data_IF_000909027124
#
_entry.id   IF_000909027124
#
_cell.length_a   1.000
_cell.length_b   1.000
_cell.length_c   1.000
_cell.angle_alpha   90.00
_cell.angle_beta   90.00
_cell.angle_gamma   90.00
#
_symmetry.space_group_name_H-M   'P 1'
#
loop_
_entity.id
_entity.type
_entity.pdbx_description
1 polymer ?
#
# COMPACT_ATOMS: atom_id res chain seq x y z
N UNK A 1 25.93 6.25 8.06
CA UNK A 1 25.47 7.19 8.97
C UNK A 1 25.28 7.81 7.97
N UNK A 2 26.15 9.16 7.65
CA UNK A 2 25.98 10.35 6.78
C UNK A 2 25.32 9.93 5.40
N UNK A 3 25.42 8.41 4.91
CA UNK A 3 24.62 8.25 3.76
C UNK A 3 23.24 8.21 3.63
N UNK A 4 23.15 7.55 4.91
CA UNK A 4 21.25 7.06 5.17
C UNK A 4 20.77 8.23 5.81
N UNK A 5 21.02 9.11 6.78
CA UNK A 5 20.40 10.56 6.56
C UNK A 5 20.42 11.79 5.69
N UNK A 6 21.82 11.76 5.11
CA UNK A 6 21.86 12.53 4.15
C UNK A 6 21.25 12.25 2.56
N UNK A 7 21.25 10.75 2.21
CA UNK A 7 21.22 10.68 0.56
C UNK A 7 19.86 9.37 0.34
N UNK A 8 19.92 8.75 1.50
CA UNK A 8 18.78 7.98 1.24
C UNK A 8 17.47 8.03 1.87
N UNK A 9 17.39 8.92 3.07
CA UNK A 9 16.29 8.78 3.51
C UNK A 9 15.53 10.50 2.81
N UNK A 10 16.16 11.54 2.41
CA UNK A 10 15.68 12.48 1.82
C UNK A 10 14.77 11.81 -0.10
N UNK A 11 15.56 10.64 -0.28
CA UNK A 11 15.63 10.36 -1.54
C UNK A 11 14.19 9.07 -1.72
N UNK A 12 13.74 9.11 -0.33
CA UNK A 12 12.83 7.79 -0.65
C UNK A 12 11.64 8.71 -1.30
N UNK A 13 11.03 10.15 -0.69
CA UNK A 13 9.79 10.45 -1.61
C UNK A 13 9.50 10.21 -2.87
N UNK A 14 10.98 10.63 -3.81
CA UNK A 14 11.14 10.97 -5.05
C UNK A 14 10.92 9.04 -5.51
N UNK A 15 11.87 8.17 -4.91
CA UNK A 15 11.61 6.98 -5.00
C UNK A 15 10.66 6.22 -5.54
N UNK A 16 9.94 6.56 -4.17
CA UNK A 16 8.22 5.83 -3.90
C UNK A 16 7.32 6.36 -5.26
N UNK A 17 7.02 7.94 -5.40
CA UNK A 17 6.83 8.55 -6.51
C UNK A 17 6.96 7.73 -8.06
N UNK A 18 8.63 7.56 -8.32
CA UNK A 18 8.41 7.09 -9.21
C UNK A 18 8.24 5.60 -9.77
N UNK A 19 7.89 4.82 -8.79
CA UNK A 19 7.47 3.52 -8.56
C UNK A 19 6.25 3.76 -9.07
N UNK A 20 5.23 4.50 -8.56
CA UNK A 20 4.19 4.93 -8.19
C UNK A 20 3.63 5.11 -9.81
N UNK A 21 4.34 6.20 -10.51
CA UNK A 21 4.40 6.24 -11.51
C UNK A 21 4.72 5.38 -13.03
N UNK A 22 5.42 4.41 -12.73
CA UNK A 22 5.69 3.39 -13.58
C UNK A 22 5.18 2.26 -13.09
N UNK A 23 4.51 2.23 -11.87
CA UNK A 23 3.29 1.01 -11.70
C UNK A 23 1.69 1.58 -12.36
N UNK A 24 1.70 2.75 -12.49
CA UNK A 24 0.20 3.18 -13.03
C UNK A 24 0.76 3.07 -15.03
N UNK A 25 2.17 3.43 -15.67
CA UNK A 25 2.52 2.66 -17.00
C UNK A 25 2.22 1.35 -17.23
N UNK A 26 2.87 0.36 -16.26
CA UNK A 26 2.45 -0.83 -16.22
C UNK A 26 0.57 -0.88 -16.36
N UNK A 27 0.27 -0.57 -15.41
CA UNK A 27 -1.70 -1.06 -15.71
C UNK A 27 -2.17 -0.14 -16.76
N UNK A 28 -1.84 0.93 -17.47
CA UNK A 28 -2.43 1.54 -18.84
C UNK A 28 -1.36 0.17 -19.84
N UNK A 29 -0.19 -0.59 -19.96
CA UNK A 29 0.14 -1.95 -20.85
C UNK A 29 -0.98 -2.68 -20.86
N UNK A 30 -1.67 -3.27 -19.37
CA UNK A 30 -2.23 -4.03 -19.23
C UNK A 30 -3.63 -3.90 -19.75
N UNK A 31 -4.07 -2.42 -19.33
CA UNK A 31 -5.24 -1.85 -19.96
C UNK A 31 -5.76 -1.92 -21.35
N UNK A 32 -4.54 -2.19 -21.90
CA UNK A 32 -4.59 -2.30 -23.78
C UNK A 32 -4.43 -3.35 -23.99
N UNK A 33 -4.60 -4.82 -23.40
CA UNK A 33 -4.96 -5.97 -23.24
C UNK A 33 -6.24 -6.58 -23.32
N UNK A 34 -6.71 -5.82 -21.77
CA UNK A 34 -7.67 -6.25 -21.16
C UNK A 34 -9.07 -5.49 -21.94
N UNK A 35 -8.82 -4.39 -22.64
CA UNK A 35 -9.97 -3.39 -23.32
C UNK A 35 -10.47 -3.97 -24.23
N UNK A 36 -10.14 -4.75 -25.52
CA UNK A 36 -10.28 -5.42 -26.37
C UNK A 36 -11.02 -6.80 -25.85
N UNK A 37 -10.08 -7.97 -24.91
CA UNK A 37 -11.34 -8.67 -24.30
C UNK A 37 -12.79 -8.53 -23.46
N UNK A 38 -12.72 -7.30 -22.94
CA UNK A 38 -14.12 -6.74 -22.51
C UNK A 38 -14.87 -6.19 -23.57
N UNK A 39 -14.52 -5.52 -24.75
CA UNK A 39 -15.14 -4.90 -26.35
C UNK A 39 -15.85 -6.48 -26.86
N UNK A 40 -15.36 -7.59 -26.68
CA UNK A 40 -15.48 -8.89 -27.27
C UNK A 40 -16.70 -9.35 -26.54
N UNK A 41 -16.50 -9.03 -25.56
CA UNK A 41 -18.04 -9.37 -24.11
C UNK A 41 -19.13 -8.57 -24.32
N UNK A 42 -18.62 -7.64 -25.38
CA UNK A 42 -20.21 -6.32 -25.64
C UNK A 42 -20.75 -6.74 -26.62
N UNK A 43 -20.24 -7.87 -27.63
CA UNK A 43 -20.99 -7.91 -28.96
C UNK A 43 -21.38 -9.74 -28.76
N UNK A 44 -21.51 -10.40 -28.03
CA UNK A 44 -22.50 -11.71 -27.59
C UNK A 44 -23.72 -10.99 -26.77
N UNK A 45 -25.35 -11.55 -27.89
CA UNK A 45 -26.63 -10.77 -27.09
C UNK A 45 -26.78 -11.52 -25.73
N UNK A 46 -27.67 -11.06 -24.51
CA UNK A 46 -27.73 -11.81 -23.44
C UNK A 46 -28.00 -12.91 -23.12
N UNK A 47 -28.03 -14.24 -22.06
CA UNK A 47 -28.95 -14.08 -20.95
C UNK A 47 -28.24 -14.71 -19.54
N UNK A 48 -28.42 -13.60 -18.76
CA UNK A 48 -28.12 -13.89 -17.44
C UNK A 48 -26.53 -13.53 -16.66
N UNK A 49 -26.67 -12.29 -16.91
CA UNK A 49 -25.82 -11.86 -15.38
C UNK A 49 -25.25 -10.36 -16.20
N UNK A 50 -26.35 -9.66 -16.01
CA UNK A 50 -26.58 -8.02 -15.33
C UNK A 50 -25.56 -7.57 -14.20
N UNK A 51 -24.47 -7.04 -14.47
CA UNK A 51 -23.43 -6.93 -13.54
C UNK A 51 -22.31 -6.22 -14.26
N UNK A 52 -21.62 -7.05 -15.50
CA UNK A 52 -20.57 -7.10 -15.83
C UNK A 52 -19.96 -5.63 -17.02
N UNK A 53 -20.96 -5.24 -17.52
CA UNK A 53 -20.83 -4.56 -18.31
C UNK A 53 -20.72 -2.79 -18.27
N UNK A 54 -20.66 -2.29 -17.00
CA UNK A 54 -20.56 -0.94 -15.84
C UNK A 54 -19.17 -1.04 -15.89
N UNK A 55 -18.62 -2.68 -15.55
CA UNK A 55 -17.10 -2.77 -14.59
C UNK A 55 -16.11 -2.28 -15.54
N UNK A 56 -16.15 -2.24 -16.96
CA UNK A 56 -14.87 -2.45 -18.08
C UNK A 56 -15.21 -0.47 -18.30
N UNK A 57 -16.25 0.05 -18.24
CA UNK A 57 -16.31 1.61 -17.98
C UNK A 57 -15.42 2.18 -16.81
N UNK A 58 -15.64 1.22 -15.80
CA UNK A 58 -15.52 1.43 -14.53
C UNK A 58 -13.39 1.59 -14.31
N UNK A 59 -13.30 0.51 -14.99
CA UNK A 59 -11.76 -0.41 -15.54
C UNK A 59 -11.18 1.43 -15.97
N UNK A 60 -11.84 1.96 -17.06
CA UNK A 60 -11.60 2.75 -17.55
C UNK A 60 -10.88 4.27 -17.55
N UNK A 61 -12.10 4.49 -16.42
CA UNK A 61 -12.29 5.47 -15.94
C UNK A 61 -11.26 5.56 -14.67
N UNK A 62 -11.00 4.43 -13.95
CA UNK A 62 -10.21 4.63 -12.96
C UNK A 62 -8.69 4.33 -13.51
N UNK A 63 -8.36 3.72 -14.81
CA UNK A 63 -7.04 3.89 -15.40
C UNK A 63 -6.26 5.38 -15.61
N UNK A 64 -7.21 6.44 -16.07
CA UNK A 64 -7.26 7.82 -16.36
C UNK A 64 -7.32 8.82 -14.81
N UNK A 65 -7.83 8.52 -13.90
CA UNK A 65 -7.96 8.99 -12.85
C UNK A 65 -6.93 8.47 -11.77
N UNK A 66 -6.27 7.29 -12.08
CA UNK A 66 -4.67 7.08 -11.44
C UNK A 66 -3.84 8.22 -11.02
N UNK A 67 -3.46 8.46 -12.54
CA UNK A 67 -2.12 9.47 -12.70
C UNK A 67 -2.59 10.83 -12.02
N UNK A 68 -3.73 11.52 -11.58
CA UNK A 68 -4.23 12.59 -11.03
C UNK A 68 -4.15 12.23 -9.73
N UNK A 69 -4.53 10.91 -9.14
CA UNK A 69 -4.58 10.59 -7.73
C UNK A 69 -3.49 10.47 -6.60
N UNK A 70 -2.39 9.84 -8.07
CA UNK A 70 -1.20 9.74 -7.55
C UNK A 70 -0.21 11.18 -7.49
N UNK A 71 -0.42 12.03 -8.15
CA UNK A 71 0.01 13.20 -7.67
C UNK A 71 -0.45 14.20 -6.80
N UNK A 72 -1.93 14.02 -6.69
CA UNK A 72 -2.85 14.26 -5.23
C UNK A 72 -2.42 13.94 -4.06
N UNK A 73 -1.90 12.45 -4.22
CA UNK A 73 -1.55 11.70 -2.72
C UNK A 73 -0.01 11.99 -2.58
N UNK A 74 0.93 12.68 -3.49
CA UNK A 74 1.88 12.99 -3.32
C UNK A 74 2.27 14.66 -2.46
N UNK A 75 1.20 15.57 -2.89
CA UNK A 75 1.21 16.62 -2.57
C UNK A 75 0.58 16.56 -0.43
N UNK A 76 -0.49 16.04 -1.07
CA UNK A 76 -1.01 15.04 0.40
C UNK A 76 0.23 14.65 1.43
N UNK A 77 0.77 13.44 0.97
CA UNK A 77 2.07 13.52 1.85
C UNK A 77 2.81 14.06 2.33
N UNK A 78 3.51 15.21 1.34
CA UNK A 78 4.04 16.46 1.52
C UNK A 78 3.82 17.16 2.94
N UNK A 79 2.43 17.36 2.25
CA UNK A 79 1.72 18.54 3.73
C UNK A 79 1.78 17.86 5.23
N UNK A 80 1.68 16.22 4.95
CA UNK A 80 1.41 15.47 6.31
C UNK A 80 3.10 15.22 7.51
N UNK A 81 3.67 15.01 6.09
CA UNK A 81 5.13 14.50 6.63
C UNK A 81 6.04 15.78 7.70
N UNK A 82 6.07 16.77 7.95
CA UNK A 82 6.38 17.59 8.85
C UNK A 82 6.10 17.43 10.11
N UNK A 83 4.59 17.42 9.94
CA UNK A 83 3.88 17.49 11.43
C UNK A 83 4.10 15.93 12.11
N UNK A 84 4.42 14.93 11.03
CA UNK A 84 4.41 13.27 11.62
C UNK A 84 5.69 13.34 12.12
N UNK A 85 6.92 13.58 11.19
CA UNK A 85 7.95 13.63 11.51
C UNK A 85 8.63 14.21 12.83
N UNK A 86 7.93 15.74 12.87
CA UNK A 86 8.24 16.56 14.20
C UNK A 86 8.14 15.52 15.23
N UNK A 87 6.36 14.95 15.37
CA UNK A 87 5.99 13.94 16.34
C UNK A 87 6.47 12.89 16.58
N UNK A 88 7.54 12.49 15.54
CA UNK A 88 8.00 11.24 15.96
C UNK A 88 9.45 11.52 16.69
N UNK A 89 10.03 12.54 16.08
CA UNK A 89 11.36 12.99 16.24
C UNK A 89 11.34 13.39 17.76
N UNK A 90 10.23 14.33 18.28
CA UNK A 90 10.35 14.57 19.62
C UNK A 90 9.67 12.93 20.66
N UNK A 91 9.12 12.52 20.10
CA UNK A 91 8.69 11.56 20.94
C UNK A 91 10.08 10.55 21.07
N UNK A 92 10.54 10.55 19.99
CA UNK A 92 12.26 9.55 20.45
C UNK A 92 13.25 10.09 21.42
N UNK A 93 13.19 11.71 21.05
CA UNK A 93 14.27 12.26 21.81
C UNK A 93 13.91 11.99 23.22
N UNK A 94 12.61 12.30 23.52
CA UNK A 94 12.39 12.29 25.03
C UNK A 94 12.30 10.73 25.72
N UNK A 95 12.32 9.97 24.41
CA UNK A 95 12.33 8.49 25.16
C UNK A 95 14.39 8.11 25.48
N UNK A 96 15.05 8.34 24.44
CA UNK A 96 16.13 8.75 24.76
C UNK A 96 16.92 9.63 25.94
N UNK A 97 16.49 10.72 26.09
CA UNK A 97 16.78 11.34 27.22
C UNK A 97 16.12 10.57 28.85
N UNK A 98 15.06 9.47 28.96
CA UNK A 98 14.58 9.07 29.80
C UNK A 98 15.77 8.03 30.04
N UNK A 99 16.51 7.63 28.98
CA UNK A 99 17.47 6.44 29.40
C UNK A 99 18.47 6.60 29.34
N UNK A 100 18.97 7.67 28.55
CA UNK A 100 20.46 7.89 28.89
C UNK A 100 20.54 8.50 30.55
N UNK A 101 19.58 9.09 31.00
CA UNK A 101 19.63 9.76 32.40
C UNK A 101 19.99 8.46 33.69
N UNK A 102 19.25 7.15 32.93
CA UNK A 102 20.20 5.95 33.93
C UNK A 102 21.16 5.19 33.77
N UNK A 103 21.97 5.80 32.90
CA UNK A 103 22.89 5.23 32.42
C UNK A 103 23.95 5.45 33.15
N UNK A 104 25.06 5.04 33.56
CA UNK A 104 26.31 5.54 34.21
C UNK A 104 27.47 5.85 32.81
N UNK A 105 27.61 7.63 33.18
CA UNK A 105 28.98 7.67 31.98
C UNK A 105 30.44 6.72 32.32
N UNK A 106 30.06 5.74 31.39
CA UNK A 106 31.65 4.61 31.21
C UNK A 106 32.81 5.72 30.42
N UNK A 107 32.52 7.00 30.11
CA UNK A 107 33.44 7.29 29.56
C UNK A 107 33.62 7.81 28.18
N UNK A 108 33.94 9.11 27.53
CA UNK A 108 33.63 9.40 26.46
C UNK A 108 33.60 8.36 25.25
N UNK A 109 34.39 7.37 24.75
CA UNK A 109 34.71 6.71 24.14
C UNK A 109 33.41 5.58 23.98
N UNK A 110 33.32 5.15 24.72
CA UNK A 110 31.62 4.38 25.30
C UNK A 110 30.74 5.14 24.75
N UNK A 111 30.77 6.60 25.19
CA UNK A 111 29.69 7.57 24.87
C UNK A 111 29.24 7.62 23.74
N UNK A 112 30.40 8.03 22.95
CA UNK A 112 30.75 8.37 21.63
C UNK A 112 29.53 7.14 20.67
N UNK A 113 30.11 5.87 20.66
CA UNK A 113 29.76 4.08 20.24
C UNK A 113 28.05 4.48 20.61
N UNK A 114 27.27 4.44 22.24
CA UNK A 114 25.98 4.41 22.38
C UNK A 114 25.67 5.69 21.74
N UNK A 115 26.04 6.99 21.11
CA UNK A 115 24.99 7.87 20.12
C UNK A 115 25.18 7.68 19.09
N UNK A 116 26.36 7.02 18.81
CA UNK A 116 26.11 6.21 17.13
C UNK A 116 24.80 5.52 17.06
N UNK A 117 24.65 4.43 17.94
CA UNK A 117 23.71 3.38 18.19
C UNK A 117 22.47 3.55 18.07
N UNK A 118 22.38 4.91 18.91
CA UNK A 118 20.60 5.76 18.87
C UNK A 118 20.48 6.59 17.67
N UNK A 119 21.71 7.08 16.87
CA UNK A 119 21.16 7.26 15.81
C UNK A 119 20.94 6.00 14.68
N UNK A 120 21.38 4.82 14.63
CA UNK A 120 20.83 4.16 14.17
C UNK A 120 19.55 3.39 14.46
N UNK A 121 19.04 3.64 15.75
CA UNK A 121 17.88 3.07 15.96
C UNK A 121 16.67 4.54 15.12
N UNK A 122 17.02 5.65 15.52
CA UNK A 122 16.90 6.49 15.43
C UNK A 122 16.12 6.67 13.07
N UNK A 123 17.16 5.92 12.90
CA UNK A 123 17.41 6.04 11.31
C UNK A 123 16.31 4.90 10.93
N UNK A 124 16.58 3.46 11.81
CA UNK A 124 15.89 2.27 11.28
C UNK A 124 14.50 2.54 11.68
N UNK A 125 13.63 3.52 12.47
CA UNK A 125 12.72 4.38 13.11
C UNK A 125 12.00 4.92 11.85
N UNK A 126 12.69 6.01 11.22
CA UNK A 126 12.25 6.17 9.98
C UNK A 126 11.90 6.07 9.70
N UNK A 127 12.37 5.03 8.93
CA UNK A 127 12.38 4.32 7.53
C UNK A 127 11.08 3.77 7.51
N UNK A 128 10.15 3.00 8.12
CA UNK A 128 8.45 2.28 7.91
C UNK A 128 7.68 3.71 7.70
N UNK A 129 8.52 4.72 8.47
CA UNK A 129 7.56 5.79 8.59
C UNK A 129 7.41 6.51 7.34
N UNK A 130 8.30 7.31 6.84
CA UNK A 130 8.59 7.84 5.40
C UNK A 130 7.92 6.44 4.50
N UNK A 131 7.96 5.30 4.20
CA UNK A 131 7.40 4.61 3.59
C UNK A 131 6.23 4.76 3.72
N UNK A 132 5.31 4.85 5.20
CA UNK A 132 4.08 4.92 5.53
C UNK A 132 3.42 6.05 4.48
N UNK A 133 3.73 7.13 4.83
CA UNK A 133 3.72 9.02 4.51
C UNK A 133 3.26 8.94 2.90
N UNK A 134 4.74 8.59 2.59
CA UNK A 134 4.86 8.50 0.91
C UNK A 134 4.05 7.19 0.03
N UNK A 135 3.79 6.14 0.38
CA UNK A 135 3.33 5.21 0.05
C UNK A 135 1.42 5.63 0.03
N UNK A 136 1.21 6.79 0.48
CA UNK A 136 0.04 7.39 0.36
C UNK A 136 -0.64 7.19 -0.95
N UNK A 137 0.73 8.05 -1.41
CA UNK A 137 0.30 8.01 -3.23
C UNK A 137 0.70 7.13 -3.88
N UNK A 138 0.87 6.00 -3.55
CA UNK A 138 0.82 5.08 -4.25
C UNK A 138 -0.83 4.08 -3.96
N UNK A 139 -1.17 4.22 -2.52
CA UNK A 139 -2.66 3.62 -2.07
C UNK A 139 -3.73 4.14 -2.33
N UNK A 140 -3.72 5.53 -2.54
CA UNK A 140 -4.59 6.53 -2.55
C UNK A 140 -5.68 6.31 -3.85
N UNK A 141 -4.76 6.37 -5.26
CA UNK A 141 -5.98 5.76 -6.37
C UNK A 141 -6.46 4.67 -5.95
N UNK A 142 -6.30 3.64 -5.57
CA UNK A 142 -7.21 2.31 -4.99
C UNK A 142 -7.62 1.89 -4.14
N UNK A 143 -7.50 2.84 -2.89
CA UNK A 143 -8.77 3.55 -2.14
C UNK A 143 -9.66 4.21 -2.34
N UNK A 144 -9.08 5.23 -3.25
CA UNK A 144 -10.30 6.46 -3.97
C UNK A 144 -11.32 5.26 -4.73
N UNK A 145 -10.69 4.82 -5.34
CA UNK A 145 -11.24 3.90 -6.75
C UNK A 145 -12.43 3.02 -6.16
N UNK A 146 -12.10 2.34 -4.83
CA UNK A 146 -12.66 1.59 -4.01
C UNK A 146 -14.03 1.86 -3.45
N UNK A 147 -13.81 3.03 -3.01
CA UNK A 147 -14.96 3.71 -2.61
C UNK A 147 -16.13 4.57 -3.46
N UNK A 148 -15.30 4.51 -4.84
CA UNK A 148 -16.37 5.15 -5.90
C UNK A 148 -17.38 3.66 -6.34
N UNK A 149 -17.05 2.51 -5.86
CA UNK A 149 -18.04 1.49 -6.41
C UNK A 149 -17.19 0.17 -7.14
N UNK A 150 -15.90 0.71 -7.55
CA UNK A 150 -15.35 -0.22 -8.13
C UNK A 150 -14.29 -1.36 -6.95
N UNK A 151 -15.14 -1.66 -6.19
CA UNK A 151 -14.77 -3.20 -5.81
C UNK A 151 -14.70 -4.16 -6.70
N UNK A 152 -13.70 -4.57 -7.14
CA UNK A 152 -13.49 -5.52 -7.77
C UNK A 152 -12.82 -6.48 -7.05
N UNK A 153 -13.68 -6.83 -6.64
CA UNK A 153 -13.96 -8.30 -5.69
C UNK A 153 -13.25 -9.06 -6.94
N UNK A 154 -11.49 -9.46 -6.44
CA UNK A 154 -11.42 -10.46 -7.12
C UNK A 154 -12.06 -11.75 -7.71
N UNK A 155 -11.84 -11.39 -9.35
CA UNK A 155 -12.90 -12.08 -10.14
C UNK A 155 -12.17 -13.92 -10.37
N UNK A 156 -11.12 -13.51 -9.54
CA UNK A 156 -10.86 -14.89 -9.77
C UNK A 156 -10.52 -15.84 -8.26
N UNK A 157 -11.04 -15.40 -7.51
CA UNK A 157 -11.07 -15.79 -5.90
C UNK A 157 -12.15 -16.06 -5.18
N UNK A 158 -13.24 -15.14 -5.20
CA UNK A 158 -14.78 -15.20 -4.17
C UNK A 158 -15.37 -16.11 -4.48
N UNK A 159 -15.87 -16.21 -5.75
CA UNK A 159 -16.63 -17.56 -6.97
C UNK A 159 -16.22 -18.67 -6.56
N UNK A 160 -15.12 -18.95 -6.95
CA UNK A 160 -14.62 -20.47 -7.26
C UNK A 160 -13.99 -21.02 -5.59
N UNK A 161 -13.70 -20.50 -4.62
CA UNK A 161 -13.89 -21.23 -3.48
C UNK A 161 -15.01 -20.81 -2.30
N UNK A 162 -15.95 -19.87 -2.96
CA UNK A 162 -17.51 -19.94 -2.58
C UNK A 162 -18.26 -21.41 -2.80
N UNK A 163 -18.10 -21.30 -4.13
CA UNK A 163 -18.99 -22.89 -4.72
C UNK A 163 -18.34 -24.21 -4.29
N UNK A 164 -16.71 -24.26 -4.58
CA UNK A 164 -15.85 -24.93 -3.70
C UNK A 164 -16.56 -25.61 -2.21
N UNK A 165 -16.20 -24.73 -1.45
CA UNK A 165 -17.23 -24.44 -0.19
C UNK A 165 -18.23 -25.38 -0.05
N UNK A 166 -19.49 -24.86 -0.87
CA UNK A 166 -21.07 -25.20 -0.69
C UNK A 166 -21.03 -26.72 -1.47
N UNK A 167 -20.24 -26.95 -2.71
CA UNK A 167 -20.18 -28.38 -3.09
C UNK A 167 -19.21 -29.33 -2.06
N UNK A 168 -18.41 -28.97 -0.85
CA UNK A 168 -17.90 -29.77 0.26
C UNK A 168 -18.71 -30.27 1.06
N UNK A 169 -19.92 -28.87 1.37
CA UNK A 169 -20.80 -29.47 2.76
C UNK A 169 -21.79 -30.43 1.68
N UNK A 170 -21.94 -30.07 0.91
CA UNK A 170 -23.01 -31.49 -0.11
C UNK A 170 -22.65 -32.75 -0.08
N UNK A 171 -21.09 -33.01 -0.19
CA UNK A 171 -20.88 -34.03 -0.43
C UNK A 171 -20.26 -34.83 0.86
N UNK A 172 -19.99 -34.05 1.80
CA UNK A 172 -19.52 -34.44 3.47
C UNK A 172 -20.49 -35.56 4.17
N UNK A 173 -19.41 -36.71 4.41
CA UNK A 173 -20.43 -38.11 4.51
C UNK A 173 -21.61 -37.63 6.07
N UNK A 174 -22.73 -37.74 5.57
CA UNK A 174 -24.18 -38.12 6.67
C UNK A 174 -24.24 -39.54 6.71
N UNK A 175 -23.35 -40.37 6.65
CA UNK A 175 -23.63 -41.95 6.85
C UNK A 175 -23.18 -42.74 7.84
N UNK A 176 -23.35 -42.19 8.92
CA UNK A 176 -22.90 -42.84 10.38
C UNK A 176 -23.31 -42.16 11.41
N UNK A 177 -24.61 -43.09 11.68
CA UNK A 177 -25.16 -43.02 12.86
C UNK A 177 -26.55 -42.99 13.33
N UNK A 178 -27.18 -44.21 12.80
CA UNK A 178 -28.55 -44.12 12.91
C UNK A 178 -28.70 -45.75 12.96
N UNK A 179 -28.54 -46.66 13.79
CA UNK A 179 -29.00 -47.62 14.31
C UNK A 179 -29.10 -47.67 16.10
#
# INVERSE_FOLDING_TARGET
>A
LAFYFGVFLPSLPYTIFIIAVVGWVLGVLQAVVAAPLWALMHMTPERTFVGSQTQGYLMLLSLFARPVLIVFGLFAAMAIANPILLYISKAFWAMHAANVTSAESLGWFVEFFQWRNWLIMYGLLLLPVIYMIFGLSQTLPDVVLKWIGIGIDSMGSTQATSEMRSNTEKFGPSSLGRC
#
